data_IF_271683019457
#
_entry.id   IF_271683019457
#
_cell.length_a   1.000
_cell.length_b   1.000
_cell.length_c   1.000
_cell.angle_alpha   90.00
_cell.angle_beta   90.00
_cell.angle_gamma   90.00
#
_symmetry.space_group_name_H-M   'P 1'
#
loop_
_entity.id
_entity.type
_entity.pdbx_description
1 polymer ?
#
# COMPACT_ATOMS: atom_id res chain seq x y z
N UNK A 1 -2.65 6.05 -0.73
CA UNK A 1 -2.86 4.79 -0.69
C UNK A 1 -1.65 3.73 -0.94
N UNK A 2 -2.02 3.01 0.41
CA UNK A 2 -0.31 1.75 0.72
C UNK A 2 -0.83 0.40 -0.76
N UNK A 3 0.41 -0.12 -0.91
CA UNK A 3 0.15 -1.47 -1.60
C UNK A 3 0.99 -2.18 -1.32
N UNK A 4 0.55 -3.58 -1.14
CA UNK A 4 1.28 -4.78 -1.05
C UNK A 4 1.79 -5.57 -1.78
N UNK A 5 1.29 -5.23 -3.48
CA UNK A 5 2.18 -6.40 -4.56
C UNK A 5 1.13 -6.33 -5.49
N UNK A 6 1.55 -6.53 -7.01
CA UNK A 6 2.75 -6.53 -7.48
C UNK A 6 2.45 -6.02 -9.31
N UNK A 7 3.83 -5.54 -9.43
CA UNK A 7 3.49 -4.84 -10.74
C UNK A 7 4.12 -5.59 -12.21
N UNK A 8 3.14 -7.01 -12.45
CA UNK A 8 3.66 -7.64 -13.59
C UNK A 8 4.33 -6.92 -14.91
N UNK A 9 3.33 -5.59 -15.17
CA UNK A 9 4.05 -4.75 -16.58
C UNK A 9 4.55 -3.53 -16.27
N UNK A 10 4.74 -3.06 -15.01
CA UNK A 10 5.36 -1.83 -14.67
C UNK A 10 6.71 -1.57 -13.69
N UNK A 11 7.38 -1.99 -14.79
CA UNK A 11 8.91 -2.01 -13.98
C UNK A 11 9.53 -1.44 -13.39
N UNK A 12 9.45 0.03 -13.75
CA UNK A 12 9.82 1.00 -13.23
C UNK A 12 9.22 1.52 -11.83
N UNK A 13 8.31 1.43 -11.69
CA UNK A 13 6.70 1.33 -10.53
C UNK A 13 7.55 0.00 -9.39
N UNK A 14 7.82 -0.88 -10.09
CA UNK A 14 7.90 -2.01 -9.28
C UNK A 14 9.00 -1.70 -8.35
N UNK A 15 10.42 -1.20 -9.21
CA UNK A 15 11.80 -1.03 -8.77
C UNK A 15 11.37 0.51 -7.79
N UNK A 16 11.40 1.30 -8.05
CA UNK A 16 11.19 2.55 -7.23
C UNK A 16 10.67 2.47 -6.09
N UNK A 17 8.89 1.34 -6.09
CA UNK A 17 8.37 0.83 -4.86
C UNK A 17 9.64 0.04 -3.84
N UNK A 18 10.16 -1.02 -4.70
CA UNK A 18 10.98 -1.86 -4.07
C UNK A 18 12.03 -1.23 -3.42
N UNK A 19 12.72 -0.09 -3.69
CA UNK A 19 13.80 0.92 -3.16
C UNK A 19 13.42 1.85 -2.28
N UNK A 20 12.10 1.82 -1.27
CA UNK A 20 11.48 2.62 -1.04
C UNK A 20 10.75 4.12 -1.36
N UNK A 21 10.70 4.03 -2.64
CA UNK A 21 10.58 5.31 -3.40
C UNK A 21 8.51 5.36 -3.35
N UNK A 22 8.44 6.13 -3.89
CA UNK A 22 6.69 6.89 -4.28
C UNK A 22 6.62 6.97 -5.33
N UNK A 23 5.17 6.85 -5.39
CA UNK A 23 4.56 6.91 -6.89
C UNK A 23 3.37 7.57 -6.98
N UNK A 24 3.29 8.06 -7.93
CA UNK A 24 1.60 8.96 -8.19
C UNK A 24 1.42 7.51 -9.26
N UNK A 25 -0.03 7.11 -9.05
CA UNK A 25 -0.67 6.22 -9.86
C UNK A 25 -1.73 6.98 -10.12
N UNK A 26 -2.89 6.17 -11.38
CA UNK A 26 -3.92 6.54 -11.79
C UNK A 26 -5.25 5.65 -10.84
N UNK A 27 -6.34 6.03 -10.16
CA UNK A 27 -6.79 4.89 -9.74
C UNK A 27 -8.14 5.49 -10.59
N UNK A 28 -9.44 5.02 -10.28
CA UNK A 28 -10.93 5.22 -10.68
C UNK A 28 -11.66 5.99 -10.46
N UNK A 29 -10.84 6.80 -9.42
CA UNK A 29 -11.91 8.43 -9.29
C UNK A 29 -10.03 9.60 -9.50
N UNK A 30 -9.15 9.56 -8.87
CA UNK A 30 -8.23 10.73 -9.08
C UNK A 30 -6.43 10.00 -8.67
N UNK A 31 -6.03 10.79 -8.84
CA UNK A 31 -4.49 10.03 -8.41
C UNK A 31 -4.22 9.81 -7.03
N UNK A 32 -3.41 8.86 -6.61
CA UNK A 32 -3.24 8.50 -5.64
C UNK A 32 -1.32 8.63 -5.07
N UNK A 33 -1.27 8.72 -4.28
CA UNK A 33 0.36 8.70 -3.68
C UNK A 33 0.82 7.52 -3.28
N UNK A 34 1.29 6.75 -3.61
CA UNK A 34 1.49 5.10 -3.29
C UNK A 34 2.97 4.93 -2.78
N UNK A 35 2.88 4.09 -1.63
CA UNK A 35 4.33 3.81 -1.38
C UNK A 35 4.04 2.29 -0.37
N UNK A 36 5.36 1.40 -0.61
CA UNK A 36 5.26 -0.16 0.05
C UNK A 36 4.24 0.27 1.37
N UNK A 37 4.02 -0.89 1.92
CA UNK A 37 2.80 -1.07 3.26
C UNK A 37 3.49 -1.39 4.46
N UNK A 38 4.94 -1.97 4.55
CA UNK A 38 5.34 -2.33 5.90
C UNK A 38 6.46 -1.59 5.76
N UNK A 39 7.21 -0.33 4.44
CA UNK A 39 8.46 0.25 4.89
C UNK A 39 7.54 1.42 5.49
N UNK A 40 7.93 1.58 6.13
CA UNK A 40 7.88 2.64 7.73
C UNK A 40 8.27 3.66 7.28
N UNK A 41 9.21 4.36 7.07
CA UNK A 41 10.17 5.66 6.46
C UNK A 41 9.32 6.08 4.84
N UNK A 42 8.74 5.14 4.23
CA UNK A 42 7.83 5.49 3.25
C UNK A 42 6.95 5.92 3.38
N UNK A 43 5.98 5.46 4.36
CA UNK A 43 4.74 5.70 4.74
C UNK A 43 4.80 6.98 6.00
N UNK A 44 5.97 6.90 6.62
CA UNK A 44 6.23 8.75 7.76
C UNK A 44 5.87 9.87 6.31
N UNK A 45 6.82 9.12 5.21
CA UNK A 45 6.90 10.56 3.66
C UNK A 45 6.34 10.90 3.06
N UNK A 46 5.04 9.71 3.14
CA UNK A 46 3.47 9.79 3.03
C UNK A 46 2.71 10.87 3.52
N UNK A 47 2.95 10.59 4.83
CA UNK A 47 2.09 11.62 6.03
C UNK A 47 2.37 12.79 5.81
N UNK A 48 4.18 13.26 5.81
CA UNK A 48 4.23 14.25 5.80
C UNK A 48 4.26 14.98 4.74
N UNK A 49 3.99 14.52 3.23
CA UNK A 49 3.61 15.34 1.72
C UNK A 49 2.48 15.74 2.00
N UNK A 50 1.49 14.38 2.40
CA UNK A 50 -0.24 14.75 2.71
C UNK A 50 -0.60 15.50 4.12
N UNK A 51 0.22 16.31 4.88
CA UNK A 51 -0.31 16.86 5.85
C UNK A 51 -1.13 16.28 6.48
N UNK A 52 -0.88 14.94 6.44
CA UNK A 52 -1.67 13.76 7.56
C UNK A 52 -1.66 14.20 8.75
N UNK A 53 -2.65 13.50 9.57
CA UNK A 53 -2.79 13.55 11.04
C UNK A 53 -2.30 11.97 11.18
N UNK A 54 -1.28 11.87 12.17
CA UNK A 54 -1.30 10.02 12.28
C UNK A 54 -2.36 8.96 12.65
N UNK A 55 -3.22 9.54 13.51
CA UNK A 55 -4.81 8.98 13.89
C UNK A 55 -5.71 9.07 12.85
N UNK A 56 -5.56 9.43 11.77
CA UNK A 56 -6.19 8.85 10.36
C UNK A 56 -5.29 8.14 9.59
N UNK A 57 -5.66 6.76 9.78
CA UNK A 57 -4.84 5.81 8.52
C UNK A 57 -5.04 6.29 7.34
N UNK A 58 -3.61 5.49 6.66
CA UNK A 58 -4.15 5.53 4.83
C UNK A 58 -4.77 3.86 4.66
N UNK A 59 -5.74 3.51 3.91
CA UNK A 59 -6.06 2.84 3.11
C UNK A 59 -5.05 2.02 2.54
N UNK A 60 -4.70 0.50 2.74
CA UNK A 60 -3.65 -0.74 2.33
C UNK A 60 -4.20 -1.31 1.48
N UNK A 61 -3.81 -1.25 -0.24
CA UNK A 61 -4.48 -2.48 -1.53
C UNK A 61 -3.77 -3.52 -1.23
N UNK A 62 -4.78 -4.16 -0.98
CA UNK A 62 -4.04 -6.09 -1.08
C UNK A 62 -4.35 -6.34 -1.93
N UNK A 63 -3.80 -7.22 -2.92
CA UNK A 63 -3.92 -8.02 -3.81
C UNK A 63 -5.46 -8.56 -4.58
N UNK A 64 -5.30 -9.48 -3.41
CA UNK A 64 -6.52 -10.51 -2.52
C UNK A 64 -6.37 -10.89 -1.25
N UNK A 65 -7.23 -11.58 -0.65
CA UNK A 65 -7.86 -11.65 0.38
C UNK A 65 -6.66 -13.19 1.25
N UNK A 66 -5.78 -13.87 0.65
CA UNK A 66 -4.96 -14.43 1.18
C UNK A 66 -3.54 -13.58 1.69
N UNK A 67 -3.39 -12.13 1.21
CA UNK A 67 -2.44 -11.54 1.72
C UNK A 67 -2.68 -11.10 2.97
N UNK A 68 -3.96 -10.66 3.32
CA UNK A 68 -4.56 -10.49 5.20
C UNK A 68 -3.74 -11.56 6.02
N UNK A 69 -3.36 -12.46 5.59
CA UNK A 69 -2.24 -13.03 6.13
C UNK A 69 -1.01 -12.31 6.88
N UNK A 70 -0.26 -11.63 5.77
CA UNK A 70 0.64 -10.88 6.11
C UNK A 70 0.41 -9.34 7.52
N UNK A 71 -0.64 -9.48 7.28
CA UNK A 71 -1.13 -8.59 8.42
C UNK A 71 -1.79 -9.77 9.95
N UNK A 72 -1.13 -10.84 10.17
CA UNK A 72 -1.77 -11.73 11.21
C UNK A 72 -3.16 -11.89 11.24
N UNK A 73 -3.79 -11.38 10.88
CA UNK A 73 -5.44 -11.92 10.37
C UNK A 73 -5.76 -13.75 10.70
N UNK A 74 -6.45 -13.99 11.76
CA UNK A 74 -6.83 -15.25 11.84
C UNK A 74 -7.64 -16.22 10.37
N UNK A 75 -7.19 -17.41 10.22
CA UNK A 75 -7.72 -18.05 8.76
C UNK A 75 -9.51 -17.96 9.51
N UNK A 76 -10.26 -17.64 10.81
CA UNK A 76 -11.49 -17.69 11.04
C UNK A 76 -11.98 -17.00 10.35
N UNK A 77 -11.53 -15.52 9.84
CA UNK A 77 -12.04 -14.49 8.97
C UNK A 77 -12.11 -15.01 7.62
N UNK A 78 -11.33 -15.71 7.20
CA UNK A 78 -11.35 -16.33 5.97
C UNK A 78 -12.24 -17.39 5.68
N UNK A 79 -13.00 -18.20 6.07
CA UNK A 79 -13.59 -19.43 6.62
C UNK A 79 -14.97 -18.66 6.52
N UNK A 80 -15.35 -17.23 7.06
CA UNK A 80 -16.78 -16.48 7.10
C UNK A 80 -16.97 -16.19 5.60
N UNK A 81 -16.10 -16.12 4.19
CA UNK A 81 -16.09 -14.72 3.45
C UNK A 81 -16.72 -16.06 2.17
#
# INVERSE_FOLDING_TARGET
>A
MIILKSWRKQRKVKETLLAGGLCILPTDTIYGIHCRAFDKEAVERVYKLKGRNYSKPFIVLIPDIYALQAFNFSHSYLDML
#
